data_IF_446703233650
#
_entry.id   IF_446703233650
#
_cell.length_a   1.000
_cell.length_b   1.000
_cell.length_c   1.000
_cell.angle_alpha   90.00
_cell.angle_beta   90.00
_cell.angle_gamma   90.00
#
_symmetry.space_group_name_H-M   'P 1'
#
loop_
_entity.id
_entity.type
_entity.pdbx_description
1 polymer ?
#
# COMPACT_ATOMS: atom_id res chain seq x y z
N UNK A 1 -2.47 -2.09 -23.95
CA UNK A 1 -3.92 -3.07 -24.42
C UNK A 1 -3.58 -4.39 -23.87
N UNK A 2 -4.95 -5.07 -23.14
CA UNK A 2 -4.78 -6.78 -22.34
C UNK A 2 -4.35 -7.24 -23.81
N UNK A 3 -3.26 -8.43 -23.96
CA UNK A 3 -3.11 -9.08 -24.76
C UNK A 3 -3.21 -10.97 -24.53
N UNK A 4 -4.03 -11.99 -25.15
CA UNK A 4 -4.49 -13.13 -24.80
C UNK A 4 -5.46 -12.82 -23.53
N UNK A 5 -5.54 -13.95 -23.11
CA UNK A 5 -6.64 -14.63 -21.95
C UNK A 5 -5.89 -14.23 -20.25
N UNK A 6 -5.98 -13.21 -20.39
CA UNK A 6 -5.61 -12.57 -18.93
C UNK A 6 -6.73 -12.12 -18.80
N UNK A 7 -6.64 -12.20 -16.85
CA UNK A 7 -7.95 -11.68 -16.26
C UNK A 7 -7.77 -9.92 -16.05
N UNK A 8 -8.99 -9.19 -16.53
CA UNK A 8 -9.01 -7.67 -17.05
C UNK A 8 -8.59 -7.12 -15.56
N UNK A 9 -7.88 -6.16 -15.91
CA UNK A 9 -7.24 -5.40 -14.45
C UNK A 9 -8.02 -4.95 -13.98
N UNK A 10 -8.19 -4.76 -12.58
CA UNK A 10 -9.03 -3.84 -11.81
C UNK A 10 -8.69 -2.90 -10.63
N UNK A 11 -7.45 -2.61 -11.19
CA UNK A 11 -6.11 -1.69 -10.52
C UNK A 11 -6.91 -0.49 -9.83
N UNK A 12 -7.14 -0.48 -8.24
CA UNK A 12 -7.87 0.84 -7.83
C UNK A 12 -6.82 2.15 -7.96
N UNK A 13 -6.34 2.06 -8.54
CA UNK A 13 -4.77 3.74 -8.52
C UNK A 13 -5.32 4.00 -9.47
N UNK A 14 -6.49 4.79 -9.51
CA UNK A 14 -6.96 5.95 -10.34
C UNK A 14 -7.33 7.09 -9.89
N UNK A 15 -6.52 7.20 -8.19
CA UNK A 15 -7.05 8.55 -7.91
C UNK A 15 -5.03 8.84 -7.45
N UNK A 16 -4.57 10.15 -6.72
CA UNK A 16 -3.45 10.32 -6.19
C UNK A 16 -3.09 9.50 -5.00
N UNK A 17 -3.18 8.11 -4.67
CA UNK A 17 -2.76 7.37 -4.01
C UNK A 17 -1.59 7.50 -3.72
N UNK A 18 -0.17 7.64 -4.39
CA UNK A 18 1.05 7.46 -3.83
C UNK A 18 1.14 8.67 -2.65
N UNK A 19 0.47 9.98 -2.61
CA UNK A 19 0.62 10.73 -1.43
C UNK A 19 0.31 10.63 -0.43
N UNK A 20 -0.58 9.32 -0.01
CA UNK A 20 -1.51 8.60 1.10
C UNK A 20 -0.31 6.97 1.40
N UNK A 21 0.51 7.32 0.76
CA UNK A 21 1.04 5.33 1.52
C UNK A 21 1.13 5.77 3.09
N UNK A 22 1.12 4.58 3.56
CA UNK A 22 1.23 4.65 4.72
C UNK A 22 2.67 3.89 5.28
N UNK A 23 3.62 4.24 5.54
CA UNK A 23 5.02 3.34 5.59
C UNK A 23 5.09 3.08 7.21
N UNK A 24 5.49 2.13 7.47
CA UNK A 24 5.68 1.64 8.84
C UNK A 24 6.89 1.36 9.22
N UNK A 25 7.95 2.24 8.97
CA UNK A 25 9.66 2.05 9.25
C UNK A 25 9.73 2.20 10.92
N UNK A 26 8.44 3.31 11.52
CA UNK A 26 8.03 3.30 12.87
C UNK A 26 7.67 2.65 13.82
N UNK A 27 7.23 1.06 13.45
CA UNK A 27 6.55 0.26 14.20
C UNK A 27 7.40 -0.34 15.21
N UNK A 28 8.85 -0.49 15.35
CA UNK A 28 9.30 -1.15 16.38
C UNK A 28 9.62 0.03 17.25
N UNK A 29 9.91 1.19 17.42
CA UNK A 29 9.48 2.71 17.98
C UNK A 29 8.37 2.28 18.83
N UNK A 30 7.22 2.60 18.05
CA UNK A 30 5.48 2.25 18.62
C UNK A 30 5.78 0.69 19.40
N UNK A 31 6.15 -0.03 19.25
CA UNK A 31 6.39 -1.44 20.22
C UNK A 31 7.16 -1.18 21.38
N UNK A 32 8.19 -0.49 21.70
CA UNK A 32 8.68 -0.17 22.30
C UNK A 32 7.80 1.47 23.28
N UNK A 33 7.12 1.83 22.80
CA UNK A 33 6.07 2.90 23.40
C UNK A 33 5.07 2.51 24.06
N UNK A 34 4.72 1.18 23.79
CA UNK A 34 3.65 0.67 23.76
C UNK A 34 4.10 -0.81 25.47
N UNK A 35 5.69 -1.17 25.49
CA UNK A 35 6.16 -1.55 26.61
C UNK A 35 6.55 -0.94 27.83
N UNK A 36 6.82 0.85 27.46
CA UNK A 36 7.13 1.58 28.68
C UNK A 36 5.53 1.74 29.03
#
# INVERSE_FOLDING_TARGET
>A
MVKHNNVVPNGHFKKHWQNYVRTWFNQPARKTRRRI
#
